data_IF_654320217317
#
_entry.id   IF_654320217317
#
_cell.length_a   1.000
_cell.length_b   1.000
_cell.length_c   1.000
_cell.angle_alpha   90.00
_cell.angle_beta   90.00
_cell.angle_gamma   90.00
#
_symmetry.space_group_name_H-M   'P 1'
#
loop_
_entity.id
_entity.type
_entity.pdbx_description
1 polymer ?
#
# COMPACT_ATOMS: atom_id res chain seq x y z
N UNK A 1 -46.64 -69.70 -28.81
CA UNK A 1 -46.30 -69.50 -27.40
C UNK A 1 -44.57 -70.27 -27.75
N UNK A 2 -43.75 -68.70 -27.84
CA UNK A 2 -42.38 -69.20 -26.94
C UNK A 2 -41.59 -67.45 -26.86
N UNK A 3 -41.84 -67.14 -25.28
CA UNK A 3 -41.35 -65.82 -25.12
C UNK A 3 -40.08 -66.11 -25.08
N UNK A 4 -39.36 -65.49 -26.08
CA UNK A 4 -37.73 -65.03 -26.05
C UNK A 4 -37.17 -63.97 -24.72
N UNK A 5 -36.30 -64.43 -24.06
CA UNK A 5 -35.81 -63.10 -22.59
C UNK A 5 -35.36 -61.62 -23.13
N UNK A 6 -36.14 -60.62 -23.34
CA UNK A 6 -35.71 -59.28 -23.92
C UNK A 6 -35.11 -58.67 -22.78
N UNK A 7 -34.56 -59.27 -21.67
CA UNK A 7 -34.39 -58.68 -20.44
C UNK A 7 -32.83 -58.58 -19.66
N UNK A 8 -31.87 -58.79 -20.54
CA UNK A 8 -30.28 -58.36 -19.83
C UNK A 8 -29.77 -57.56 -20.65
N UNK A 9 -30.08 -57.03 -21.49
CA UNK A 9 -28.99 -55.75 -22.68
C UNK A 9 -29.52 -54.31 -21.77
N UNK A 10 -30.53 -54.53 -21.36
CA UNK A 10 -30.62 -52.59 -20.42
C UNK A 10 -29.48 -52.22 -19.46
N UNK A 11 -29.22 -53.78 -18.68
CA UNK A 11 -28.20 -53.19 -17.56
C UNK A 11 -26.59 -52.75 -18.07
N UNK A 12 -26.40 -53.03 -19.27
CA UNK A 12 -25.22 -52.65 -19.65
C UNK A 12 -24.79 -51.15 -19.79
N UNK A 13 -26.09 -50.58 -20.96
CA UNK A 13 -26.06 -49.21 -21.17
C UNK A 13 -26.54 -48.47 -20.07
N UNK A 14 -26.54 -48.56 -18.94
CA UNK A 14 -26.50 -47.76 -17.63
C UNK A 14 -25.07 -47.73 -16.73
N UNK A 15 -24.30 -48.10 -17.33
CA UNK A 15 -22.86 -48.26 -16.55
C UNK A 15 -22.50 -47.28 -17.47
N UNK A 16 -22.57 -47.05 -18.68
CA UNK A 16 -21.61 -46.24 -19.54
C UNK A 16 -22.20 -44.57 -18.97
N UNK A 17 -22.84 -44.27 -18.32
CA UNK A 17 -23.45 -43.14 -17.95
C UNK A 17 -22.70 -42.18 -16.97
N UNK A 18 -22.25 -43.02 -15.94
CA UNK A 18 -21.21 -42.81 -14.50
C UNK A 18 -19.71 -41.66 -15.31
N UNK A 19 -19.03 -42.31 -16.48
CA UNK A 19 -18.23 -41.52 -16.23
C UNK A 19 -18.03 -39.97 -17.23
N UNK A 20 -19.54 -39.47 -17.21
CA UNK A 20 -19.88 -37.82 -17.66
C UNK A 20 -19.39 -37.39 -16.31
N UNK A 21 -19.55 -37.48 -15.08
CA UNK A 21 -19.69 -36.56 -13.95
C UNK A 21 -18.20 -36.13 -13.81
N UNK A 22 -16.61 -36.76 -14.60
CA UNK A 22 -15.75 -36.51 -14.66
C UNK A 22 -15.19 -35.31 -14.52
N UNK A 23 -16.09 -34.18 -14.85
CA UNK A 23 -15.26 -32.87 -15.53
C UNK A 23 -14.60 -32.35 -14.16
N UNK A 24 -13.52 -31.96 -14.32
CA UNK A 24 -12.23 -31.05 -13.40
C UNK A 24 -13.00 -30.10 -12.67
N UNK A 25 -13.42 -30.01 -11.99
CA UNK A 25 -13.70 -28.31 -11.15
C UNK A 25 -12.61 -27.82 -11.21
N UNK A 26 -13.02 -26.75 -11.82
CA UNK A 26 -11.38 -25.51 -11.97
C UNK A 26 -12.24 -23.89 -11.20
N UNK A 27 -11.34 -23.29 -10.84
CA UNK A 27 -11.91 -22.51 -9.99
C UNK A 27 -11.03 -20.86 -10.35
N UNK A 28 -11.62 -20.21 -10.45
CA UNK A 28 -10.97 -18.91 -10.93
C UNK A 28 -9.94 -17.94 -9.56
N UNK A 29 -9.24 -17.98 -10.03
CA UNK A 29 -8.30 -17.06 -9.31
C UNK A 29 -8.39 -15.36 -8.54
N UNK A 30 -9.45 -15.07 -7.99
CA UNK A 30 -10.02 -13.35 -7.92
C UNK A 30 -9.47 -12.45 -6.33
N UNK A 31 -9.92 -11.63 -6.83
CA UNK A 31 -9.59 -10.80 -5.37
C UNK A 31 -10.02 -9.35 -5.63
N UNK A 32 -9.83 -8.41 -4.26
CA UNK A 32 -10.22 -7.38 -4.19
C UNK A 32 -8.96 -6.13 -4.02
N UNK A 33 -8.89 -5.19 -4.33
CA UNK A 33 -8.18 -3.72 -3.78
C UNK A 33 -9.09 -3.39 -2.57
N UNK A 34 -8.50 -3.46 -1.53
CA UNK A 34 -9.08 -2.75 0.25
C UNK A 34 -7.99 -1.53 0.71
N UNK A 35 -8.83 -1.06 1.56
CA UNK A 35 -7.95 0.07 2.24
C UNK A 35 -7.41 -1.09 3.58
N UNK A 36 -6.02 -0.47 4.39
CA UNK A 36 -6.36 -1.45 5.66
C UNK A 36 -7.31 -1.38 6.85
N UNK A 37 -8.22 -0.64 6.48
CA UNK A 37 -9.13 -0.80 7.51
C UNK A 37 -10.08 -2.02 6.52
N UNK A 38 -10.34 -2.41 5.35
CA UNK A 38 -11.26 -3.70 4.51
C UNK A 38 -11.70 -2.99 4.11
N UNK A 39 -11.82 -1.46 3.78
CA UNK A 39 -13.12 -0.59 2.71
C UNK A 39 -11.90 -1.02 1.18
N UNK A 40 -13.40 -1.35 0.05
CA UNK A 40 -12.94 -1.40 -1.06
C UNK A 40 -12.88 -0.28 -1.92
N UNK A 41 -11.27 0.13 -2.66
CA UNK A 41 -10.75 0.79 -3.12
C UNK A 41 -10.14 0.85 -4.47
N UNK A 42 -10.47 1.52 -5.11
CA UNK A 42 -9.89 1.51 -6.97
C UNK A 42 -8.27 1.88 -6.19
N UNK A 43 -7.17 0.55 -7.21
CA UNK A 43 -6.09 1.29 -7.75
C UNK A 43 -5.69 2.48 -8.05
N UNK A 44 -4.69 3.33 -7.37
CA UNK A 44 -4.37 4.35 -7.30
C UNK A 44 -3.38 4.87 -8.33
N UNK A 45 -2.31 3.92 -8.61
CA UNK A 45 -1.09 4.28 -9.16
C UNK A 45 -1.03 3.21 -10.03
N UNK A 46 -0.33 3.61 -11.37
CA UNK A 46 0.17 2.33 -12.44
C UNK A 46 1.35 1.37 -11.83
N UNK A 47 1.38 0.48 -12.52
CA UNK A 47 2.61 -0.60 -12.66
C UNK A 47 2.49 -1.62 -11.73
N UNK A 48 1.20 -1.67 -10.74
CA UNK A 48 0.86 -2.79 -10.23
C UNK A 48 0.89 -4.27 -10.98
N UNK A 49 1.69 -5.36 -11.00
CA UNK A 49 1.70 -6.29 -11.13
C UNK A 49 1.39 -7.82 -9.78
N UNK A 50 0.65 -8.47 -10.25
CA UNK A 50 0.33 -9.84 -9.43
C UNK A 50 0.46 -11.16 -9.83
N UNK A 51 1.23 -11.99 -8.86
CA UNK A 51 1.54 -13.18 -9.55
C UNK A 51 1.00 -14.63 -9.35
N UNK A 52 0.71 -15.48 -9.36
CA UNK A 52 0.45 -16.71 -9.26
C UNK A 52 1.32 -17.80 -9.65
N UNK A 53 2.15 -18.20 -8.95
CA UNK A 53 3.49 -19.06 -9.46
C UNK A 53 3.55 -18.55 -10.75
N UNK A 54 3.28 -19.41 -11.89
CA UNK A 54 3.97 -18.85 -13.32
C UNK A 54 2.87 -17.92 -14.02
N UNK A 55 1.38 -17.71 -13.48
CA UNK A 55 0.83 -16.78 -13.98
C UNK A 55 1.17 -15.01 -13.79
N UNK A 56 1.16 -13.82 -14.05
CA UNK A 56 1.45 -12.67 -14.60
C UNK A 56 0.00 -11.74 -14.45
N UNK A 57 -0.08 -10.83 -13.49
CA UNK A 57 -1.32 -10.36 -14.17
C UNK A 57 -1.02 -8.60 -14.34
N UNK A 58 -1.73 -7.47 -14.62
CA UNK A 58 -0.68 -6.66 -14.85
C UNK A 58 -2.45 -5.80 -14.46
N UNK A 59 -2.41 -5.22 -13.90
CA UNK A 59 -3.62 -4.25 -13.10
C UNK A 59 -3.68 -2.99 -13.84
N UNK A 60 -4.53 -2.31 -14.19
CA UNK A 60 -4.67 -0.86 -15.00
C UNK A 60 -5.39 -0.25 -13.35
N UNK A 61 -4.98 1.14 -13.57
CA UNK A 61 -5.51 2.16 -12.45
C UNK A 61 -6.86 1.78 -12.50
N UNK A 62 -7.53 2.51 -11.53
CA UNK A 62 -8.94 2.24 -11.30
C UNK A 62 -9.62 0.76 -10.92
N UNK A 63 -8.59 -0.23 -11.12
CA UNK A 63 -9.53 -1.39 -11.07
C UNK A 63 -9.48 -1.59 -9.28
N UNK A 64 -11.03 -1.92 -9.41
CA UNK A 64 -11.63 -2.43 -7.94
C UNK A 64 -11.24 -4.15 -7.52
N UNK A 65 -11.12 -4.95 -8.64
CA UNK A 65 -11.03 -6.16 -8.40
C UNK A 65 -9.91 -7.03 -9.53
N UNK A 66 -9.39 -8.14 -9.43
CA UNK A 66 -8.53 -9.16 -10.29
C UNK A 66 -9.01 -10.13 -10.41
N UNK A 67 -8.61 -10.83 -11.43
CA UNK A 67 -8.79 -11.74 -12.08
C UNK A 67 -7.40 -12.23 -12.57
N UNK A 68 -6.69 -14.10 -11.89
CA UNK A 68 -6.40 -14.50 -13.23
C UNK A 68 -6.80 -14.99 -14.27
N UNK A 69 -5.92 -15.18 -15.65
CA UNK A 69 -6.52 -15.71 -17.05
C UNK A 69 -6.50 -17.13 -16.72
N UNK A 70 -5.73 -17.55 -16.06
CA UNK A 70 -5.85 -19.81 -16.04
C UNK A 70 -6.20 -19.23 -14.21
N UNK A 71 -7.59 -20.38 -14.33
CA UNK A 71 -8.18 -21.00 -13.53
C UNK A 71 -7.43 -22.01 -13.25
N UNK A 72 -7.55 -22.69 -11.65
CA UNK A 72 -6.71 -23.93 -11.12
C UNK A 72 -7.77 -25.08 -10.99
N UNK A 73 -7.11 -26.37 -11.06
CA UNK A 73 -7.89 -27.63 -10.42
C UNK A 73 -7.95 -27.54 -9.26
N UNK A 74 -8.94 -28.51 -8.63
CA UNK A 74 -9.15 -28.94 -7.13
C UNK A 74 -7.85 -29.32 -6.31
N UNK A 75 -7.42 -28.92 -5.58
CA UNK A 75 -6.54 -29.39 -4.70
C UNK A 75 -5.03 -28.40 -5.14
N UNK A 76 -5.06 -28.00 -5.98
CA UNK A 76 -3.64 -27.15 -6.76
C UNK A 76 -3.83 -26.03 -5.66
N UNK A 77 -2.76 -25.91 -5.15
CA UNK A 77 -1.91 -24.48 -4.28
C UNK A 77 -1.95 -23.52 -5.24
N UNK A 78 -2.26 -21.68 -4.83
CA UNK A 78 -2.27 -20.75 -5.47
C UNK A 78 -1.36 -20.51 -3.55
N UNK A 79 -0.65 -19.09 -4.73
CA UNK A 79 0.09 -18.10 -3.79
C UNK A 79 0.58 -16.97 -4.43
N UNK A 80 -0.88 -16.01 -4.12
CA UNK A 80 -1.01 -15.03 -5.02
C UNK A 80 0.42 -13.62 -3.74
N UNK A 81 1.10 -13.34 -5.37
CA UNK A 81 2.28 -12.44 -4.62
C UNK A 81 1.94 -10.76 -5.27
N UNK A 82 2.79 -9.57 -4.76
CA UNK A 82 3.21 -8.85 -5.59
C UNK A 82 4.45 -9.02 -6.26
N UNK A 83 4.22 -8.96 -7.55
CA UNK A 83 5.65 -9.21 -8.04
C UNK A 83 6.41 -7.85 -8.61
N UNK A 84 5.51 -6.73 -9.03
CA UNK A 84 5.82 -5.53 -9.06
C UNK A 84 4.68 -4.25 -8.09
N UNK A 85 4.92 -3.92 -7.18
CA UNK A 85 3.57 -2.62 -6.82
C UNK A 85 4.12 -2.03 -7.80
N UNK A 86 2.93 -0.86 -7.12
CA UNK A 86 3.35 0.70 -8.31
C UNK A 86 4.44 1.57 -7.37
N UNK A 87 4.78 2.47 -8.10
CA UNK A 87 5.88 3.46 -8.08
C UNK A 87 5.35 4.21 -6.37
N UNK A 88 6.41 4.38 -5.60
CA UNK A 88 5.96 4.94 -4.55
C UNK A 88 4.90 4.20 -3.34
N UNK A 89 4.43 3.00 -3.56
CA UNK A 89 3.82 1.74 -3.06
C UNK A 89 4.34 1.01 -2.57
N UNK A 90 3.96 0.70 -1.10
CA UNK A 90 4.15 -0.68 -0.64
C UNK A 90 2.66 -1.63 -0.69
N UNK A 91 2.84 -2.90 -1.54
CA UNK A 91 1.54 -3.87 -1.28
C UNK A 91 1.50 -5.10 -0.84
N UNK A 92 0.73 -5.67 -0.21
CA UNK A 92 0.42 -6.91 0.24
C UNK A 92 -0.64 -7.37 0.13
N UNK A 93 -0.60 -8.75 0.34
CA UNK A 93 -1.46 -9.72 -0.18
C UNK A 93 -2.36 -10.25 0.90
N UNK A 94 -3.72 -10.31 1.06
CA UNK A 94 -4.17 -10.81 2.57
C UNK A 94 -5.13 -12.03 2.04
N UNK A 95 -5.21 -13.24 2.59
CA UNK A 95 -5.49 -14.37 1.85
C UNK A 95 -5.06 -14.43 0.53
N UNK A 96 -3.78 -14.70 0.49
CA UNK A 96 -3.38 -14.66 -1.37
C UNK A 96 -2.57 -16.22 -1.11
N UNK A 97 -3.05 -16.83 0.23
CA UNK A 97 -1.99 -18.50 -0.25
C UNK A 97 -3.13 -19.48 0.37
N UNK A 98 -3.27 -20.56 -0.43
CA UNK A 98 -4.04 -21.53 0.01
C UNK A 98 -4.64 -22.99 -1.21
N UNK A 99 -5.13 -24.23 -0.80
CA UNK A 99 -5.55 -24.28 -1.73
C UNK A 99 -6.65 -24.67 -2.18
N UNK A 100 -7.36 -25.06 -3.96
CA UNK A 100 -8.12 -24.81 -4.60
C UNK A 100 -9.33 -25.86 -3.79
N UNK A 101 -10.91 -25.46 -3.96
CA UNK A 101 -12.16 -26.26 -3.37
C UNK A 101 -11.98 -26.11 -2.16
N UNK A 102 -11.60 -25.83 -1.15
CA UNK A 102 -11.41 -25.28 -0.28
C UNK A 102 -13.36 -24.36 0.16
N UNK A 103 -13.22 -23.47 -0.76
CA UNK A 103 -14.50 -22.63 -1.00
C UNK A 103 -14.83 -21.94 -2.58
N UNK A 104 -15.80 -21.84 -3.18
CA UNK A 104 -16.56 -21.81 -4.38
C UNK A 104 -15.62 -21.31 -4.86
N UNK A 105 -14.87 -20.26 -4.56
CA UNK A 105 -13.83 -19.07 -5.17
C UNK A 105 -13.13 -18.89 -4.51
N UNK A 106 -11.87 -18.51 -5.43
CA UNK A 106 -10.47 -17.94 -4.48
C UNK A 106 -10.71 -16.31 -4.62
N UNK A 107 -10.54 -16.20 -3.26
CA UNK A 107 -10.39 -14.46 -2.98
C UNK A 107 -10.05 -13.97 -2.35
N UNK A 108 -8.73 -13.02 -2.97
CA UNK A 108 -7.80 -12.70 -2.23
C UNK A 108 -8.24 -11.03 -2.20
N UNK A 109 -7.22 -10.52 -0.89
CA UNK A 109 -7.33 -9.30 -1.09
C UNK A 109 -5.98 -8.06 -0.87
N UNK A 110 -5.75 -7.29 -1.94
CA UNK A 110 -4.78 -6.61 -1.97
C UNK A 110 -4.71 -4.94 -1.49
N UNK A 111 -3.79 -4.88 -0.14
CA UNK A 111 -3.82 -3.45 0.15
C UNK A 111 -2.16 -2.91 -0.12
N UNK A 112 -2.54 -1.35 -0.99
CA UNK A 112 -1.50 -0.75 -0.89
C UNK A 112 -1.36 0.30 -0.46
N UNK A 113 -0.34 0.76 -0.10
CA UNK A 113 0.14 2.16 0.95
C UNK A 113 1.05 2.88 0.17
N UNK A 114 0.66 4.37 0.53
CA UNK A 114 1.55 5.46 -0.32
C UNK A 114 2.31 5.03 0.58
N UNK A 115 3.91 4.96 0.57
CA UNK A 115 5.41 5.32 0.74
C UNK A 115 5.69 6.54 1.55
N UNK A 116 5.65 6.96 2.96
CA UNK A 116 5.35 8.17 3.98
C UNK A 116 7.28 8.41 4.03
N UNK A 117 7.74 9.38 4.25
CA UNK A 117 9.23 9.84 4.50
C UNK A 117 8.92 11.48 5.53
N UNK A 118 10.10 11.36 6.12
CA UNK A 118 9.96 12.08 7.33
C UNK A 118 10.82 13.42 6.80
N UNK A 119 10.44 14.84 7.25
CA UNK A 119 10.94 15.99 7.19
C UNK A 119 12.00 16.62 8.33
N UNK A 120 12.75 16.74 7.94
CA UNK A 120 13.98 17.11 8.39
C UNK A 120 14.84 18.67 8.35
N UNK A 121 15.78 18.72 9.16
CA UNK A 121 16.73 19.96 8.68
C UNK A 121 17.79 20.01 9.51
N UNK A 122 18.42 21.16 9.51
CA UNK A 122 19.73 21.83 10.21
C UNK A 122 18.77 22.85 10.65
N UNK A 123 20.06 23.67 11.88
CA UNK A 123 19.71 24.75 12.64
C UNK A 123 21.15 25.66 12.36
N UNK A 124 21.05 26.45 11.91
CA UNK A 124 22.38 27.38 11.60
C UNK A 124 23.07 27.59 12.99
N UNK A 125 24.20 26.88 13.63
CA UNK A 125 25.09 26.82 14.52
C UNK A 125 24.86 28.29 15.46
N UNK A 126 24.73 28.49 16.85
CA UNK A 126 24.26 29.61 17.41
C UNK A 126 23.37 30.64 16.84
N UNK A 127 22.67 29.93 16.37
CA UNK A 127 21.77 31.22 15.40
C UNK A 127 20.58 31.03 16.56
N UNK A 128 20.12 29.95 17.66
CA UNK A 128 18.76 30.45 18.80
C UNK A 128 20.10 31.06 19.68
N UNK A 129 19.50 31.83 20.76
CA UNK A 129 20.41 32.34 21.65
C UNK A 129 19.71 32.35 22.91
N UNK A 130 20.16 31.92 24.02
CA UNK A 130 19.67 32.22 25.31
C UNK A 130 18.68 31.29 25.53
N UNK A 131 17.75 31.60 26.45
CA UNK A 131 16.53 30.39 26.83
C UNK A 131 15.55 30.79 25.69
N UNK A 132 16.13 30.85 24.21
CA UNK A 132 14.89 31.30 23.25
C UNK A 132 14.12 29.72 22.46
N UNK A 133 12.93 29.42 22.67
CA UNK A 133 11.88 28.47 22.11
C UNK A 133 11.78 28.73 20.91
N UNK A 134 11.91 27.88 19.97
CA UNK A 134 11.36 28.24 18.50
C UNK A 134 10.90 26.89 18.40
N UNK A 135 9.39 27.23 17.85
CA UNK A 135 8.16 25.88 17.57
C UNK A 135 8.69 25.88 16.10
N UNK A 136 8.44 24.41 15.46
CA UNK A 136 8.32 24.60 14.25
C UNK A 136 7.14 24.12 13.55
N UNK A 137 6.77 24.36 12.76
CA UNK A 137 5.11 23.00 12.12
C UNK A 137 5.42 23.20 10.59
N UNK A 138 4.98 21.88 10.22
CA UNK A 138 5.07 21.28 8.87
C UNK A 138 4.12 20.92 8.35
N UNK A 139 2.64 22.25 7.68
CA UNK A 139 1.63 21.81 7.38
C UNK A 139 0.79 22.56 8.86
N UNK A 140 -0.39 21.43 8.18
CA UNK A 140 -1.69 20.86 9.43
C UNK A 140 -1.51 19.73 9.61
N UNK A 141 -0.39 17.96 8.94
CA UNK A 141 -0.36 17.04 9.23
C UNK A 141 1.06 16.56 9.72
N UNK A 142 1.77 17.32 9.41
CA UNK A 142 3.46 17.23 9.74
C UNK A 142 3.75 17.34 11.16
N UNK A 143 2.84 17.96 12.08
CA UNK A 143 2.96 18.19 13.63
C UNK A 143 4.53 19.43 13.86
N UNK A 144 4.39 19.36 14.69
CA UNK A 144 5.48 20.38 15.41
C UNK A 144 6.79 20.01 15.73
N UNK A 145 7.63 20.43 16.03
CA UNK A 145 9.41 20.27 16.56
C UNK A 145 9.43 21.48 17.31
N UNK A 146 9.65 21.05 18.75
CA UNK A 146 10.19 22.39 19.59
C UNK A 146 11.68 22.27 19.67
N UNK A 147 12.62 23.71 19.37
CA UNK A 147 14.11 23.71 19.12
C UNK A 147 14.70 24.83 20.04
N UNK A 148 15.79 24.64 20.91
CA UNK A 148 16.14 25.56 21.91
C UNK A 148 17.45 25.54 21.46
N UNK A 149 18.39 26.48 22.16
CA UNK A 149 19.81 27.01 21.84
C UNK A 149 20.98 25.61 21.89
N UNK A 150 20.35 24.72 21.88
CA UNK A 150 21.47 23.51 21.65
C UNK A 150 21.04 22.35 20.77
N UNK A 151 20.08 22.75 19.90
CA UNK A 151 19.50 22.36 18.84
C UNK A 151 20.16 22.46 17.59
N UNK A 152 20.94 21.10 17.02
CA UNK A 152 21.77 20.99 15.88
C UNK A 152 20.61 20.94 14.65
N UNK A 153 19.93 19.86 14.48
CA UNK A 153 19.32 19.64 13.49
C UNK A 153 17.79 19.19 14.03
N UNK A 154 16.84 19.06 13.34
CA UNK A 154 15.82 18.51 13.94
C UNK A 154 14.65 17.86 12.45
N UNK A 155 13.43 16.56 13.09
CA UNK A 155 13.07 16.02 11.92
C UNK A 155 11.49 16.18 12.99
N UNK A 156 10.72 16.04 12.11
CA UNK A 156 9.04 16.15 12.06
C UNK A 156 8.64 14.24 12.50
N UNK A 157 7.94 14.79 13.59
CA UNK A 157 7.23 13.56 14.32
C UNK A 157 6.40 12.72 13.17
N UNK A 158 5.78 13.46 12.03
CA UNK A 158 4.98 12.66 11.41
C UNK A 158 5.36 12.39 10.01
N UNK A 159 5.60 11.63 9.37
CA UNK A 159 6.02 11.34 7.85
C UNK A 159 4.86 11.75 6.74
N UNK A 160 5.56 12.14 5.84
CA UNK A 160 4.53 13.06 4.49
C UNK A 160 4.38 11.58 3.11
N UNK A 161 3.36 11.53 2.73
CA UNK A 161 3.19 10.74 1.69
C UNK A 161 3.99 11.11 0.56
N UNK A 162 4.65 10.52 -0.25
CA UNK A 162 5.33 10.64 -1.47
C UNK A 162 4.37 11.52 -2.70
N UNK A 163 4.96 12.52 -3.20
CA UNK A 163 3.27 13.22 -3.76
C UNK A 163 3.00 14.51 -3.11
N UNK A 164 2.96 14.27 -1.85
CA UNK A 164 2.47 15.37 -1.11
C UNK A 164 2.50 16.49 -0.75
N UNK A 165 2.54 17.69 -0.85
CA UNK A 165 3.46 18.66 -0.15
C UNK A 165 3.37 18.90 1.03
N UNK A 166 4.76 19.18 1.64
CA UNK A 166 5.37 19.92 3.16
C UNK A 166 5.08 20.85 2.88
N UNK A 167 5.04 21.84 4.11
CA UNK A 167 5.24 23.25 4.37
C UNK A 167 5.60 24.08 5.62
N UNK A 168 6.80 23.70 5.75
CA UNK A 168 7.95 24.10 7.54
C UNK A 168 8.04 25.55 7.40
N UNK A 169 6.91 26.24 8.61
CA UNK A 169 7.46 27.56 8.88
C UNK A 169 7.64 27.35 10.44
N UNK A 170 7.68 28.83 11.05
CA UNK A 170 7.81 28.87 12.58
C UNK A 170 6.43 29.00 12.80
N UNK A 171 6.11 28.46 13.71
CA UNK A 171 5.00 28.60 14.32
C UNK A 171 4.67 29.47 15.96
N UNK A 172 5.77 29.75 16.32
CA UNK A 172 6.36 30.30 17.78
C UNK A 172 7.12 30.80 18.05
N UNK A 173 7.93 31.79 18.74
CA UNK A 173 9.17 31.91 19.31
C UNK A 173 8.70 32.64 20.28
N UNK A 174 9.52 32.03 21.69
CA UNK A 174 9.29 32.28 23.17
C UNK A 174 10.42 32.06 24.14
N UNK A 175 10.61 33.03 25.14
CA UNK A 175 9.60 33.95 25.30
C UNK A 175 9.91 34.77 24.08
N UNK A 176 8.79 36.15 23.76
CA UNK A 176 8.81 36.78 22.25
C UNK A 176 10.07 37.56 22.05
N UNK A 177 11.20 37.62 21.67
CA UNK A 177 12.10 38.18 21.91
C UNK A 177 11.86 39.42 21.00
N UNK A 178 11.71 40.38 20.89
CA UNK A 178 11.54 41.11 20.24
C UNK A 178 12.43 41.91 18.69
N UNK A 179 13.51 40.91 19.62
CA UNK A 179 14.86 41.25 19.00
C UNK A 179 15.19 40.18 18.06
N UNK A 180 14.34 39.55 17.77
CA UNK A 180 15.10 38.22 16.52
C UNK A 180 14.04 38.24 15.66
N UNK A 181 14.47 36.88 14.47
CA UNK A 181 13.32 36.64 13.77
C UNK A 181 14.02 35.71 12.84
N UNK A 182 13.36 34.58 12.61
CA UNK A 182 13.64 33.44 12.14
C UNK A 182 13.16 33.05 10.85
N UNK A 183 14.08 32.62 9.83
CA UNK A 183 13.61 31.88 8.43
C UNK A 183 13.69 31.15 8.05
N UNK A 184 13.36 30.57 7.58
CA UNK A 184 13.24 28.78 6.95
C UNK A 184 13.58 28.62 5.65
N UNK A 185 14.83 28.06 4.97
CA UNK A 185 14.91 27.74 3.69
C UNK A 185 14.72 26.60 3.30
N UNK A 186 14.56 26.16 2.05
CA UNK A 186 13.88 24.81 1.52
C UNK A 186 12.37 24.50 2.65
N UNK A 187 11.69 25.34 3.20
CA UNK A 187 10.90 25.29 4.25
C UNK A 187 9.50 23.98 2.82
N UNK A 188 9.27 24.09 1.84
CA UNK A 188 8.30 23.98 1.68
C UNK A 188 8.57 23.21 0.11
N UNK A 189 8.21 22.09 -0.14
CA UNK A 189 8.01 21.20 -1.55
C UNK A 189 6.88 20.39 -1.92
N UNK A 190 7.22 19.28 -2.59
CA UNK A 190 6.33 18.09 -2.68
C UNK A 190 7.30 16.86 -1.87
N UNK A 191 7.00 16.04 -1.24
CA UNK A 191 7.74 15.23 -0.89
C UNK A 191 7.99 13.86 -1.91
N UNK A 192 9.51 13.54 -1.65
CA UNK A 192 9.80 12.93 -3.22
C UNK A 192 9.89 11.56 -2.84
N UNK A 193 11.31 10.46 -2.57
CA UNK A 193 11.39 9.14 -2.68
C UNK A 193 12.25 8.80 -1.96
N UNK A 194 12.83 9.42 -0.54
CA UNK A 194 13.31 9.39 0.09
C UNK A 194 13.08 10.43 1.48
N UNK A 195 13.61 10.16 2.55
CA UNK A 195 13.48 11.21 3.67
C UNK A 195 14.63 12.55 3.35
N UNK A 196 13.76 14.01 3.57
CA UNK A 196 14.28 15.00 3.01
C UNK A 196 15.12 15.77 4.47
N UNK A 197 16.20 15.97 4.51
CA UNK A 197 16.36 16.80 5.31
C UNK A 197 17.68 18.01 5.53
N UNK A 198 17.19 18.84 4.17
CA UNK A 198 17.87 20.09 3.79
C UNK A 198 17.32 21.14 3.93
N UNK A 199 16.09 21.21 4.93
CA UNK A 199 15.60 22.00 5.55
C UNK A 199 16.59 23.27 6.67
N UNK A 200 16.95 24.24 6.47
CA UNK A 200 17.85 25.18 7.24
C UNK A 200 16.86 25.89 7.89
N UNK A 201 16.69 25.92 9.41
CA UNK A 201 16.60 27.17 10.06
C UNK A 201 17.49 28.39 10.62
N UNK A 202 17.44 29.25 10.21
CA UNK A 202 18.41 30.87 10.72
C UNK A 202 17.41 31.48 11.34
N UNK A 203 17.91 32.04 12.48
CA UNK A 203 17.30 32.97 13.42
C UNK A 203 18.48 34.00 13.54
N UNK A 204 17.96 35.09 13.36
CA UNK A 204 19.09 36.74 13.34
C UNK A 204 18.49 37.58 14.04
N UNK A 205 19.81 38.39 14.99
CA UNK A 205 18.70 39.63 15.30
C UNK A 205 17.99 40.68 14.79
N UNK A 206 17.01 41.10 14.98
CA UNK A 206 16.02 42.01 13.96
C UNK A 206 17.31 43.59 14.03
#
# INVERSE_FOLDING_TARGET
MKVFPVRTTAAAALLLALSACGGKASFDVTGVFVTSQGVPQPVANSGLVLQNGSDTLTIPVGATTFKFNNSISYGTEYDIKVLTPPANMDCSVVNGAGSAGRTATISASVICTQKTYTIGGTITAGSILNDTVVTLTNGSTGGTVVLTKDSLNFTFPAAIPTGQPYGVTVLDISPKPETIRCTVTNGSDLMGTAPRANIVLTCVPK
#
